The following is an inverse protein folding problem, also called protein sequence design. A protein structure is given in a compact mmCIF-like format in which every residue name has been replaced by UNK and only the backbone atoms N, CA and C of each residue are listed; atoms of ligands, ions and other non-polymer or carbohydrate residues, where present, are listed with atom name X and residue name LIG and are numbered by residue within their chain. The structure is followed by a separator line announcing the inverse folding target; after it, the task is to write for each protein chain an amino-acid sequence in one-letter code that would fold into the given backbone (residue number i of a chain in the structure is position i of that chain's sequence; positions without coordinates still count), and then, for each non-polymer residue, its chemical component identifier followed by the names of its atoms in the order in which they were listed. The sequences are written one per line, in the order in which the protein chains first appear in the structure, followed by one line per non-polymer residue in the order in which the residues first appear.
data_IF_628212247617
#
_entry.id   IF_628212247617
#
_cell.length_a   1.000
_cell.length_b   1.000
_cell.length_c   1.000
_cell.angle_alpha   90.00
_cell.angle_beta   90.00
_cell.angle_gamma   90.00
#
_symmetry.space_group_name_H-M   'P 1'
#
loop_
_entity.id
_entity.type
_entity.pdbx_description
1 polymer ?
#
# COMPACT_ATOMS: atom_id res chain seq x y z
N UNK A 1 0.82 -7.33 33.56
CA UNK A 1 0.01 -8.38 33.58
C UNK A 1 -1.22 -8.01 32.89
N UNK A 2 -1.27 -9.16 32.01
CA UNK A 2 -2.48 -9.19 30.53
C UNK A 2 -3.67 -9.82 31.18
N UNK A 3 -4.81 -8.85 31.45
CA UNK A 3 -6.09 -9.23 32.44
C UNK A 3 -6.31 -10.26 31.65
N UNK A 4 -7.10 -11.50 31.98
CA UNK A 4 -7.64 -12.73 31.78
C UNK A 4 -8.88 -12.15 30.53
N UNK A 5 -9.70 -11.35 31.47
CA UNK A 5 -10.98 -11.32 30.83
C UNK A 5 -10.76 -9.90 29.28
N UNK A 6 -9.37 -9.37 29.47
CA UNK A 6 -9.17 -8.37 27.96
C UNK A 6 -8.76 -9.69 27.15
N UNK A 7 -8.14 -10.82 27.30
CA UNK A 7 -7.30 -11.51 26.72
C UNK A 7 -8.77 -12.81 26.06
N UNK A 8 -9.61 -12.80 26.80
CA UNK A 8 -11.06 -13.61 26.46
C UNK A 8 -11.65 -12.98 25.31
N UNK A 9 -11.99 -11.91 25.48
CA UNK A 9 -12.48 -10.76 24.49
C UNK A 9 -11.63 -10.35 23.15
N UNK A 10 -10.34 -10.26 23.59
CA UNK A 10 -9.95 -10.66 22.11
C UNK A 10 -9.56 -12.00 21.21
N UNK A 11 -9.59 -13.26 21.89
CA UNK A 11 -10.00 -14.17 21.57
C UNK A 11 -11.02 -14.33 20.94
N UNK A 12 -12.23 -14.12 21.57
CA UNK A 12 -13.73 -14.65 21.18
C UNK A 12 -13.70 -13.37 20.09
N UNK A 13 -13.52 -12.04 19.91
CA UNK A 13 -13.39 -11.39 18.22
C UNK A 13 -12.80 -12.21 17.43
N UNK A 14 -11.55 -12.82 17.70
CA UNK A 14 -10.99 -13.72 16.82
C UNK A 14 -11.55 -14.26 16.10
N UNK A 15 -11.84 -14.97 17.04
CA UNK A 15 -12.94 -16.06 16.68
C UNK A 15 -14.63 -15.90 15.70
N UNK A 16 -15.03 -15.03 16.17
CA UNK A 16 -16.43 -14.27 15.45
C UNK A 16 -15.52 -14.18 14.10
N UNK A 17 -14.25 -13.03 13.54
CA UNK A 17 -13.55 -12.57 12.58
C UNK A 17 -13.24 -14.09 11.66
N UNK A 18 -12.66 -14.74 12.53
CA UNK A 18 -11.82 -15.99 11.09
C UNK A 18 -13.24 -16.82 10.55
N UNK A 19 -14.61 -17.02 11.56
CA UNK A 19 -15.79 -17.51 11.33
C UNK A 19 -16.57 -16.82 9.81
N UNK A 20 -15.99 -15.67 10.01
CA UNK A 20 -16.82 -14.64 8.88
C UNK A 20 -15.82 -14.53 7.87
N UNK A 21 -14.41 -15.31 7.98
CA UNK A 21 -13.78 -14.84 6.81
C UNK A 21 -12.93 -13.63 6.96
N UNK A 22 -12.86 -12.91 7.57
CA UNK A 22 -12.30 -11.82 8.11
C UNK A 22 -10.56 -12.60 9.16
N UNK A 23 -9.76 -12.23 8.46
CA UNK A 23 -8.59 -12.69 8.91
C UNK A 23 -7.90 -11.79 10.16
N UNK A 24 -7.82 -12.43 11.11
CA UNK A 24 -7.44 -11.47 12.32
C UNK A 24 -6.24 -11.34 13.00
N UNK A 25 -5.42 -10.21 13.15
CA UNK A 25 -4.09 -10.29 13.43
C UNK A 25 -4.11 -9.33 14.77
N UNK A 26 -3.77 -10.19 16.04
CA UNK A 26 -3.89 -9.74 17.15
C UNK A 26 -2.10 -8.61 17.19
N UNK A 27 -2.56 -7.28 17.91
CA UNK A 27 -0.75 -6.57 17.37
C UNK A 27 -0.33 -6.53 19.08
N UNK A 28 0.97 -6.94 19.21
CA UNK A 28 1.38 -6.92 20.57
C UNK A 28 1.09 -5.74 21.37
N UNK A 29 0.78 -5.83 22.92
CA UNK A 29 0.21 -5.38 23.10
C UNK A 29 1.03 -3.75 23.63
N UNK A 30 2.09 -3.20 22.87
CA UNK A 30 2.98 -1.77 23.45
C UNK A 30 1.91 -0.35 22.67
N UNK A 31 0.99 -0.47 21.86
CA UNK A 31 0.05 0.17 21.32
C UNK A 31 -0.95 1.08 21.40
N UNK A 32 -0.80 2.10 21.45
CA UNK A 32 -1.56 3.18 21.97
C UNK A 32 -3.39 3.23 21.74
N UNK A 33 -3.86 1.97 21.90
CA UNK A 33 -5.21 2.11 21.85
C UNK A 33 -5.85 1.12 20.25
N UNK A 34 -5.16 0.37 19.80
CA UNK A 34 -5.53 -0.87 19.01
C UNK A 34 -5.03 -2.36 19.46
N UNK A 35 -6.03 -3.41 19.48
CA UNK A 35 -5.60 -4.36 19.73
C UNK A 35 -5.44 -5.50 18.82
N UNK A 36 -6.16 -5.30 17.76
CA UNK A 36 -6.13 -5.99 16.63
C UNK A 36 -6.60 -5.40 15.04
N UNK A 37 -5.67 -6.13 14.25
CA UNK A 37 -6.03 -5.49 12.80
C UNK A 37 -7.18 -6.66 12.15
N UNK A 38 -8.01 -6.61 11.01
CA UNK A 38 -8.88 -7.58 10.45
C UNK A 38 -9.33 -7.18 9.34
N UNK A 39 -9.01 -8.18 7.82
CA UNK A 39 -8.90 -8.28 7.05
C UNK A 39 -10.06 -9.01 6.42
N UNK A 40 -10.87 -8.59 5.87
CA UNK A 40 -11.44 -9.86 5.26
C UNK A 40 -10.83 -10.25 3.30
N UNK A 41 -10.79 -11.59 3.34
CA UNK A 41 -10.21 -12.50 2.56
C UNK A 41 -10.99 -13.10 1.60
N UNK A 42 -11.22 -12.82 0.24
CA UNK A 42 -12.33 -12.82 -0.77
C UNK A 42 -11.79 -14.87 -0.47
N UNK A 43 -12.98 -15.67 -1.53
CA UNK A 43 -12.58 -17.12 -1.74
C UNK A 43 -11.49 -16.65 -2.92
N UNK A 44 -11.16 -15.51 -4.31
CA UNK A 44 -10.14 -15.42 -4.36
C UNK A 44 -8.94 -15.16 -4.11
N UNK A 45 -8.66 -15.04 -2.88
CA UNK A 45 -7.32 -14.81 -2.06
C UNK A 45 -7.43 -13.60 -2.10
N UNK A 46 -7.88 -12.22 -2.51
CA UNK A 46 -8.09 -10.57 -2.53
C UNK A 46 -8.39 -10.20 -1.14
N UNK A 47 -7.12 -9.17 -0.79
CA UNK A 47 -7.91 -8.66 0.77
C UNK A 47 -8.77 -7.55 -0.30
N UNK A 48 -9.67 -7.26 1.19
CA UNK A 48 -10.78 -5.92 0.60
C UNK A 48 -10.62 -4.59 1.29
N UNK A 49 -10.81 -5.43 2.67
CA UNK A 49 -11.06 -4.20 3.28
C UNK A 49 -10.66 -4.65 5.00
N UNK A 50 -8.89 -3.41 4.80
CA UNK A 50 -8.73 -3.51 6.41
C UNK A 50 -8.89 -2.69 7.64
N UNK A 51 -9.37 -2.79 8.55
CA UNK A 51 -9.90 -2.38 9.96
C UNK A 51 -8.90 -2.64 10.95
N UNK A 52 -9.04 -1.46 11.85
CA UNK A 52 -8.43 -1.60 13.56
C UNK A 52 -9.46 -1.61 14.40
N UNK A 53 -9.23 -2.21 15.41
CA UNK A 53 -9.70 -2.62 16.03
C UNK A 53 -9.13 -2.21 17.86
N UNK A 54 -10.36 -1.64 18.24
CA UNK A 54 -9.67 -1.57 19.89
C UNK A 54 -10.93 -2.41 20.90
N UNK A 55 -10.78 -3.30 21.13
CA UNK A 55 -11.71 -4.46 21.99
C UNK A 55 -11.15 -4.29 23.18
N UNK A 56 -12.81 -3.76 23.83
CA UNK A 56 -12.92 -3.32 25.39
C UNK A 56 -13.85 -4.58 25.98
N UNK A 57 -13.45 -5.40 26.99
CA UNK A 57 -13.90 -6.69 27.23
C UNK A 57 -14.35 -6.74 28.82
N UNK A 58 -15.67 -7.33 29.11
CA UNK A 58 -16.00 -7.29 30.39
C UNK A 58 -17.35 -6.64 30.34
N UNK A 59 -18.22 -7.47 31.49
CA UNK A 59 -19.35 -6.92 32.08
C UNK A 59 -19.84 -5.55 32.21
N UNK A 60 -18.53 -5.23 32.83
CA UNK A 60 -18.63 -3.84 33.06
C UNK A 60 -18.83 -2.41 32.49
N UNK A 61 -18.58 -2.49 30.99
CA UNK A 61 -19.09 -1.66 30.34
C UNK A 61 -20.26 -1.84 29.78
N UNK A 62 -20.89 -3.14 29.88
CA UNK A 62 -22.36 -2.83 29.73
C UNK A 62 -23.59 -2.31 30.44
N UNK A 63 -22.75 -1.39 32.06
CA UNK A 63 -23.68 -1.17 32.84
C UNK A 63 -25.06 0.05 32.40
N UNK A 64 -23.89 1.04 32.14
CA UNK A 64 -24.70 2.37 31.57
C UNK A 64 -25.28 2.30 29.81
N UNK A 65 -26.54 1.85 29.78
CA UNK A 65 -27.32 1.72 28.95
C UNK A 65 -28.21 2.72 28.99
N UNK A 66 -28.40 3.33 27.41
CA UNK A 66 -29.09 4.64 27.27
C UNK A 66 -29.69 4.70 25.58
N UNK A 67 -30.99 5.14 25.57
CA UNK A 67 -31.81 4.76 24.07
C UNK A 67 -31.06 3.76 23.02
N UNK A 68 -31.31 2.24 23.62
CA UNK A 68 -30.90 1.53 22.78
C UNK A 68 -29.02 1.30 22.94
N UNK A 69 -28.35 1.89 23.21
CA UNK A 69 -26.65 2.12 23.21
C UNK A 69 -26.03 1.87 24.24
N UNK A 70 -24.71 1.55 24.33
CA UNK A 70 -24.03 1.41 25.49
C UNK A 70 -23.30 2.17 25.48
N UNK A 71 -23.05 3.17 26.50
CA UNK A 71 -22.15 3.98 26.71
C UNK A 71 -21.28 3.67 27.18
N UNK A 72 -19.79 4.30 26.26
CA UNK A 72 -18.46 3.82 26.41
C UNK A 72 -17.54 4.78 26.75
N UNK A 73 -17.39 5.43 27.46
CA UNK A 73 -16.54 6.29 28.14
C UNK A 73 -14.55 6.24 28.44
N UNK A 74 -14.13 5.53 28.48
CA UNK A 74 -12.86 5.07 28.46
C UNK A 74 -12.05 5.68 27.38
N UNK A 75 -12.35 7.10 27.46
CA UNK A 75 -11.54 7.60 26.37
C UNK A 75 -11.05 8.81 26.52
N UNK A 76 -9.47 9.22 26.66
CA UNK A 76 -8.98 10.73 27.11
C UNK A 76 -8.42 10.89 25.27
N UNK A 77 -7.89 12.17 25.43
CA UNK A 77 -7.56 13.01 24.54
C UNK A 77 -6.77 12.37 23.32
N UNK A 78 -5.58 11.60 24.16
CA UNK A 78 -4.43 11.52 23.24
C UNK A 78 -5.10 9.75 22.47
N UNK A 79 -6.28 8.97 23.15
CA UNK A 79 -6.59 8.07 22.45
C UNK A 79 -7.77 8.47 21.05
N UNK A 80 -8.38 9.69 21.72
CA UNK A 80 -9.71 10.35 20.85
C UNK A 80 -8.23 10.41 19.14
N UNK A 81 -7.63 11.36 19.68
CA UNK A 81 -6.67 11.84 18.18
C UNK A 81 -5.95 10.82 17.64
N UNK A 82 -5.53 9.77 18.45
CA UNK A 82 -5.17 8.61 18.00
C UNK A 82 -6.28 7.55 16.95
N UNK A 83 -7.10 7.40 17.33
CA UNK A 83 -8.48 6.79 17.01
C UNK A 83 -9.03 7.50 15.61
N UNK A 84 -9.41 9.24 15.53
CA UNK A 84 -9.75 9.85 15.05
C UNK A 84 -9.05 10.18 13.38
N UNK A 85 -7.54 10.07 13.45
CA UNK A 85 -6.73 10.44 12.58
C UNK A 85 -5.94 9.14 12.34
N UNK A 86 -6.40 7.77 12.56
CA UNK A 86 -5.84 6.54 11.83
C UNK A 86 -6.05 6.58 10.32
N UNK A 87 -5.11 6.34 9.77
CA UNK A 87 -5.10 5.94 8.30
C UNK A 87 -5.97 4.89 8.44
N UNK A 88 -5.98 3.79 9.25
CA UNK A 88 -7.47 2.52 8.82
C UNK A 88 -8.82 3.39 9.31
N UNK A 89 -9.98 3.01 9.22
CA UNK A 89 -10.96 2.76 9.73
C UNK A 89 -10.79 2.33 11.56
N UNK A 90 -10.52 3.25 12.14
CA UNK A 90 -10.80 2.19 13.50
C UNK A 90 -12.22 1.62 14.09
N UNK A 91 -12.49 0.82 14.83
CA UNK A 91 -13.79 0.52 15.17
C UNK A 91 -13.27 0.46 16.92
N UNK A 92 -14.45 0.58 17.73
CA UNK A 92 -14.29 -0.04 19.01
C UNK A 92 -15.56 -1.17 19.32
N UNK A 93 -14.76 -2.67 19.65
CA UNK A 93 -16.00 -3.66 19.82
C UNK A 93 -15.58 -4.11 21.53
N UNK A 94 -16.74 -3.99 21.89
CA UNK A 94 -17.62 -4.09 23.03
C UNK A 94 -17.40 -5.70 23.59
N UNK A 95 -17.14 -6.02 24.07
CA UNK A 95 -17.13 -7.58 24.88
C UNK A 95 -17.99 -7.94 25.68
N UNK A 96 -19.41 -8.17 26.23
CA UNK A 96 -19.71 -8.79 27.07
C UNK A 96 -19.42 -10.67 27.51
N UNK A 97 -18.97 -10.86 28.99
CA UNK A 97 -18.83 -11.61 29.29
C UNK A 97 -19.64 -12.81 30.17
N UNK A 98 -20.49 -11.93 30.06
CA UNK A 98 -22.16 -12.96 30.60
C UNK A 98 -23.00 -13.86 29.55
N UNK A 99 -22.83 -13.27 28.68
CA UNK A 99 -23.82 -13.55 27.52
C UNK A 99 -23.24 -13.00 26.49
N UNK A 100 -21.67 -13.61 26.18
CA UNK A 100 -21.12 -13.39 25.00
C UNK A 100 -21.05 -12.17 23.81
N UNK A 101 -22.10 -11.31 23.97
CA UNK A 101 -22.46 -10.38 23.30
C UNK A 101 -21.15 -9.21 22.84
N UNK A 102 -20.80 -9.28 21.07
CA UNK A 102 -20.00 -8.33 20.80
C UNK A 102 -20.87 -7.11 20.09
N UNK A 103 -20.65 -6.28 20.20
CA UNK A 103 -21.08 -5.06 19.71
C UNK A 103 -20.34 -4.17 19.19
N UNK A 104 -20.39 -3.08 17.86
CA UNK A 104 -19.52 -2.10 18.02
C UNK A 104 -19.87 -0.95 17.40
N UNK A 105 -18.92 0.23 17.37
CA UNK A 105 -18.90 1.53 16.35
C UNK A 105 -17.93 1.73 15.91
N UNK A 106 -18.00 2.46 14.64
CA UNK A 106 -17.23 2.99 14.22
C UNK A 106 -16.19 4.41 15.04
N UNK A 107 -15.07 4.73 15.16
CA UNK A 107 -14.57 5.93 15.76
C UNK A 107 -14.10 7.08 14.91
N UNK A 108 -15.19 8.19 14.91
CA UNK A 108 -14.48 9.33 13.98
C UNK A 108 -14.95 10.19 15.39
N UNK A 109 -14.89 11.47 14.42
CA UNK A 109 -14.80 13.04 15.35
C UNK A 109 -16.64 12.97 15.54
N UNK A 110 -17.60 12.41 14.40
CA UNK A 110 -18.90 12.55 14.67
C UNK A 110 -19.56 11.28 16.18
N UNK A 111 -18.62 10.08 15.96
CA UNK A 111 -19.28 8.95 16.98
C UNK A 111 -18.29 9.46 17.97
N UNK A 112 -17.45 9.68 18.86
CA UNK A 112 -16.56 10.65 19.74
C UNK A 112 -17.12 11.86 20.64
N UNK A 113 -18.08 11.74 21.19
CA UNK A 113 -18.70 12.78 21.59
C UNK A 113 -18.06 13.26 23.14
N UNK A 114 -17.63 14.94 23.17
CA UNK A 114 -16.86 15.28 24.06
C UNK A 114 -17.98 15.75 25.40
N UNK A 115 -17.93 15.07 26.43
CA UNK A 115 -18.87 15.05 27.56
C UNK A 115 -19.23 16.70 28.21
N UNK A 116 -20.34 17.04 28.45
CA UNK A 116 -21.21 17.81 29.13
C UNK A 116 -21.15 18.88 28.09
N UNK A 117 -21.72 18.65 26.84
CA UNK A 117 -22.33 19.36 25.74
C UNK A 117 -20.77 20.31 25.11
N UNK A 118 -19.45 19.48 24.83
CA UNK A 118 -18.56 19.58 24.28
C UNK A 118 -17.54 20.91 25.55
N UNK A 119 -17.92 20.94 26.89
CA UNK A 119 -17.26 21.09 27.77
C UNK A 119 -16.38 20.64 29.07
N UNK A 120 -16.73 19.23 28.77
CA UNK A 120 -15.68 18.32 29.32
C UNK A 120 -15.45 17.75 28.78
N UNK A 121 -13.73 17.60 30.15
CA UNK A 121 -12.85 17.08 29.98
C UNK A 121 -12.67 15.30 29.07
N UNK A 122 -14.09 14.69 29.25
CA UNK A 122 -13.69 13.40 28.59
C UNK A 122 -14.59 12.93 27.55
N UNK A 123 -14.37 12.22 27.01
CA UNK A 123 -15.11 11.65 25.74
C UNK A 123 -16.16 9.95 25.91
N UNK A 124 -16.73 10.37 25.17
CA UNK A 124 -17.84 8.92 24.84
C UNK A 124 -18.19 8.31 23.80
N UNK A 125 -18.59 7.23 23.46
CA UNK A 125 -19.48 6.87 22.23
C UNK A 125 -20.34 6.19 22.44
N UNK A 126 -21.53 6.21 21.84
CA UNK A 126 -22.82 5.36 21.98
C UNK A 126 -22.44 4.70 21.05
N UNK A 127 -22.43 3.28 22.00
CA UNK A 127 -22.35 1.81 20.76
C UNK A 127 -23.33 1.35 20.59
N UNK A 128 -24.69 1.18 19.67
CA UNK A 128 -25.85 0.84 19.77
C UNK A 128 -25.82 -0.85 19.71
N UNK A 129 -26.49 -1.32 20.63
CA UNK A 129 -27.17 -2.73 20.76
C UNK A 129 -27.05 -3.76 19.72
N UNK A 130 -27.99 -2.46 18.28
CA UNK A 130 -28.40 -3.75 17.37
C UNK A 130 -27.15 -3.96 16.36
N UNK A 131 -26.06 -3.39 16.48
CA UNK A 131 -24.92 -3.33 15.66
C UNK A 131 -23.89 -4.25 16.45
N UNK A 132 -24.21 -5.63 15.90
CA UNK A 132 -23.84 -6.80 16.16
C UNK A 132 -22.99 -7.15 15.39
N UNK A 133 -21.09 -7.31 16.29
CA UNK A 133 -20.34 -7.27 16.02
C UNK A 133 -20.44 -8.84 14.39
N UNK A 134 -20.13 -8.84 13.15
CA UNK A 134 -19.84 -8.95 12.41
C UNK A 134 -21.06 -10.12 11.86
N UNK A 135 -22.60 -9.56 12.45
CA UNK A 135 -23.94 -10.06 11.92
C UNK A 135 -23.96 -9.73 10.83
N UNK A 136 -25.04 -10.32 9.36
CA UNK A 136 -25.40 -10.25 8.40
C UNK A 136 -24.86 -8.89 7.93
N UNK A 137 -25.98 -7.59 8.67
CA UNK A 137 -25.91 -6.30 8.47
C UNK A 137 -24.60 -6.00 8.72
N UNK A 138 -23.83 -5.81 9.72
CA UNK A 138 -22.85 -5.50 10.05
C UNK A 138 -21.69 -5.55 9.31
N UNK A 139 -21.42 -6.81 8.55
CA UNK A 139 -20.73 -7.33 7.36
C UNK A 139 -20.59 -6.18 6.13
N UNK A 140 -21.52 -6.32 5.64
CA UNK A 140 -21.96 -5.25 4.89
C UNK A 140 -21.44 -3.92 4.77
N UNK A 141 -21.81 -3.37 6.32
CA UNK A 141 -21.31 -2.08 6.82
C UNK A 141 -20.14 -2.17 6.80
N UNK A 142 -19.62 -2.95 7.39
CA UNK A 142 -17.63 -2.84 7.69
C UNK A 142 -17.05 -2.95 6.38
N UNK A 143 -17.27 -3.56 5.31
CA UNK A 143 -16.75 -3.44 4.35
C UNK A 143 -16.98 -2.28 3.54
N UNK A 144 -18.38 -1.41 3.60
CA UNK A 144 -18.14 -0.04 3.43
C UNK A 144 -17.30 1.21 3.72
N UNK A 145 -16.87 0.75 4.90
CA UNK A 145 -15.50 1.84 5.79
C UNK A 145 -14.41 1.44 4.76
N UNK A 146 -14.41 1.21 3.65
CA UNK A 146 -13.09 1.74 2.41
C UNK A 146 -13.32 3.19 2.94
N UNK A 147 -11.86 3.96 3.33
CA UNK A 147 -11.89 4.77 3.82
C UNK A 147 -10.84 5.97 3.55
N UNK A 148 -10.15 5.84 2.26
CA UNK A 148 -9.41 6.85 1.44
C UNK A 148 -10.12 7.03 0.18
N UNK A 149 -10.46 8.78 -0.31
CA UNK A 149 -11.18 8.59 -1.26
C UNK A 149 -9.90 8.38 -2.86
N UNK A 150 -9.84 7.86 -3.77
CA UNK A 150 -9.08 7.82 -4.49
C UNK A 150 -8.13 8.06 -4.88
N UNK A 151 -8.21 9.38 -4.86
CA UNK A 151 -7.21 10.48 -5.23
C UNK A 151 -6.27 10.58 -3.88
N UNK A 152 -6.45 10.43 -2.75
CA UNK A 152 -5.88 10.27 -1.15
C UNK A 152 -4.88 9.06 -1.09
N UNK A 153 -5.66 7.54 -1.83
CA UNK A 153 -5.30 6.20 -2.42
C UNK A 153 -3.93 6.76 -3.04
N UNK A 154 -3.94 7.21 -4.22
CA UNK A 154 -2.90 7.19 -5.14
C UNK A 154 -1.70 8.58 -4.58
N UNK A 155 -2.59 9.42 -3.87
CA UNK A 155 -1.03 10.27 -3.51
C UNK A 155 -0.45 9.56 -2.08
N UNK A 156 -1.02 8.60 -1.63
CA UNK A 156 -0.15 8.16 -0.46
C UNK A 156 0.67 6.77 -0.92
N UNK A 157 0.17 6.50 -2.24
CA UNK A 157 1.17 5.39 -2.92
C UNK A 157 2.20 6.45 -3.71
N UNK A 158 2.30 7.27 -4.36
CA UNK A 158 3.09 8.26 -4.92
C UNK A 158 4.42 8.33 -3.06
N UNK A 159 3.47 8.94 -2.27
CA UNK A 159 4.40 9.13 -1.13
C UNK A 159 4.75 7.96 -0.61
N UNK A 160 4.84 6.78 -0.55
CA UNK A 160 5.64 5.23 -0.36
C UNK A 160 6.99 5.47 -0.81
N UNK A 161 6.71 6.11 -2.75
CA UNK A 161 7.91 6.13 -3.17
C UNK A 161 8.72 7.31 -3.42
N UNK A 162 8.70 8.16 -2.59
CA UNK A 162 8.77 9.60 -2.54
C UNK A 162 10.66 9.65 -2.14
N UNK A 163 11.70 8.45 -1.82
CA UNK A 163 12.65 8.49 -1.16
C UNK A 163 13.38 8.20 -2.89
N UNK A 164 12.81 7.72 -3.63
CA UNK A 164 13.34 7.01 -5.09
C UNK A 164 13.35 8.47 -5.88
N UNK A 165 12.22 9.42 -5.51
CA UNK A 165 12.10 10.25 -6.94
C UNK A 165 13.12 11.05 -5.90
N UNK A 166 13.45 11.43 -4.47
CA UNK A 166 14.67 12.08 -4.72
C UNK A 166 16.22 12.00 -4.47
N UNK A 167 16.18 10.64 -4.39
CA UNK A 167 17.52 9.97 -4.76
C UNK A 167 17.76 10.69 -6.24
N UNK A 168 17.06 10.51 -7.01
CA UNK A 168 17.37 10.62 -8.62
C UNK A 168 17.33 12.39 -8.43
N UNK A 169 16.61 12.68 -8.08
CA UNK A 169 16.52 14.48 -7.93
C UNK A 169 17.76 15.06 -7.17
N UNK A 170 18.63 14.23 -6.44
CA UNK A 170 19.91 14.54 -5.84
C UNK A 170 21.36 14.34 -6.59
N UNK A 171 21.05 13.67 -7.75
CA UNK A 171 21.87 13.05 -8.71
C UNK A 171 22.24 11.63 -8.37
N UNK A 172 21.53 10.89 -7.53
CA UNK A 172 21.48 9.37 -7.87
C UNK A 172 20.66 8.76 -8.70
N UNK A 173 21.23 6.96 -8.52
CA UNK A 173 20.44 6.40 -9.82
C UNK A 173 19.43 5.10 -8.87
N UNK A 174 18.42 5.10 -9.41
CA UNK A 174 17.79 4.12 -9.52
C UNK A 174 16.76 3.46 -10.86
N UNK A 175 16.91 1.49 -10.23
CA UNK A 175 16.96 1.10 -11.69
C UNK A 175 16.33 -0.16 -10.98
N UNK A 176 15.20 -1.04 -12.05
CA UNK A 176 14.59 -1.88 -12.33
C UNK A 176 14.99 -3.08 -12.43
N UNK A 177 14.96 -4.22 -12.30
CA UNK A 177 15.70 -5.37 -12.37
C UNK A 177 14.41 -6.14 -12.04
N UNK A 178 13.97 -6.68 -13.83
CA UNK A 178 13.01 -7.98 -13.40
C UNK A 178 13.36 -8.71 -14.50
N UNK A 179 12.55 -10.13 -14.21
CA UNK A 179 12.62 -11.47 -15.13
C UNK A 179 11.04 -12.04 -15.00
N UNK A 180 10.76 -12.26 -16.31
CA UNK A 180 9.24 -12.67 -16.81
C UNK A 180 9.53 -13.93 -17.63
N UNK A 181 8.63 -14.90 -16.83
CA UNK A 181 8.11 -16.04 -17.66
C UNK A 181 7.23 -16.01 -18.58
N UNK A 182 7.18 -15.30 -19.47
CA UNK A 182 6.24 -14.80 -20.56
C UNK A 182 5.29 -16.05 -21.10
N UNK A 183 5.75 -17.22 -20.77
CA UNK A 183 4.99 -18.35 -21.58
C UNK A 183 4.05 -18.97 -20.35
N UNK A 184 3.92 -18.11 -19.19
CA UNK A 184 3.21 -18.71 -17.96
C UNK A 184 2.01 -17.66 -17.44
N UNK A 185 1.47 -18.67 -17.60
CA UNK A 185 -0.45 -17.67 -17.50
C UNK A 185 -0.23 -17.23 -15.99
N UNK A 186 0.74 -17.93 -14.62
CA UNK A 186 0.61 -17.14 -13.50
C UNK A 186 1.28 -15.56 -13.54
N UNK A 187 2.12 -15.50 -14.35
CA UNK A 187 2.88 -14.10 -14.78
C UNK A 187 4.06 -13.88 -13.77
N UNK A 188 4.34 -15.65 -13.42
CA UNK A 188 5.97 -15.63 -12.39
C UNK A 188 6.70 -14.75 -12.77
N UNK A 189 7.76 -14.13 -12.22
CA UNK A 189 8.97 -13.21 -12.02
C UNK A 189 9.49 -12.95 -11.00
N UNK A 190 10.33 -12.51 -11.04
CA UNK A 190 11.17 -11.64 -10.01
C UNK A 190 11.78 -10.20 -10.30
N UNK A 191 11.74 -9.44 -9.04
CA UNK A 191 11.25 -7.52 -9.88
C UNK A 191 12.18 -7.32 -8.53
N UNK A 192 13.37 -6.38 -8.53
CA UNK A 192 13.33 -5.89 -7.60
C UNK A 192 14.02 -3.62 -8.22
N UNK A 193 14.14 -3.09 -7.13
CA UNK A 193 14.52 -1.76 -7.41
C UNK A 193 15.94 -1.92 -6.22
N UNK A 194 17.18 -1.30 -7.54
CA UNK A 194 18.64 -0.90 -6.99
C UNK A 194 18.78 0.59 -6.98
N UNK A 195 18.91 0.86 -6.03
CA UNK A 195 19.19 2.16 -5.64
C UNK A 195 20.31 2.83 -5.10
N UNK A 196 20.88 3.69 -5.94
CA UNK A 196 22.35 4.25 -5.43
C UNK A 196 22.29 5.89 -4.79
N UNK A 197 22.73 5.92 -4.04
CA UNK A 197 22.58 6.93 -3.31
C UNK A 197 23.65 8.28 -3.13
N UNK A 198 24.89 7.14 -3.78
CA UNK A 198 26.15 7.87 -4.34
C UNK A 198 26.97 7.49 -2.97
N UNK A 199 26.44 7.13 -1.95
CA UNK A 199 27.48 6.63 -0.94
C UNK A 199 26.95 4.84 -1.05
N UNK A 200 26.15 4.33 -1.26
CA UNK A 200 25.51 2.38 -0.90
C UNK A 200 24.70 2.35 -2.10
N UNK A 201 24.74 1.33 -2.30
CA UNK A 201 23.74 0.72 -3.43
C UNK A 201 23.23 -0.63 -2.30
N UNK A 202 21.63 -0.09 -2.51
CA UNK A 202 20.73 -1.22 -1.86
C UNK A 202 19.39 -1.71 -3.13
N UNK A 203 19.17 -2.69 -2.36
CA UNK A 203 18.48 -3.40 -3.49
C UNK A 203 17.06 -3.43 -2.63
N UNK A 204 15.83 -3.42 -3.20
CA UNK A 204 14.43 -3.52 -3.08
C UNK A 204 13.28 -4.84 -3.79
N UNK A 205 12.83 -5.94 -3.15
CA UNK A 205 12.71 -6.92 -4.01
C UNK A 205 11.15 -6.56 -3.84
N UNK A 206 10.11 -6.90 -4.69
CA UNK A 206 8.92 -7.04 -5.34
C UNK A 206 8.55 -8.61 -5.02
N UNK A 207 7.98 -8.68 -3.88
CA UNK A 207 7.14 -10.39 -3.11
C UNK A 207 5.61 -9.95 -4.33
N UNK A 208 5.85 -10.22 -5.58
CA UNK A 208 4.64 -9.63 -5.82
C UNK A 208 4.41 -10.47 -7.62
N UNK A 209 4.08 -11.35 -8.30
CA UNK A 209 3.78 -11.61 -10.11
C UNK A 209 2.63 -10.70 -10.47
N UNK A 210 2.62 -11.17 -11.60
CA UNK A 210 1.59 -10.08 -12.27
C UNK A 210 0.81 -11.12 -13.57
N UNK A 211 0.03 -11.81 -12.88
CA UNK A 211 -0.92 -12.56 -13.72
C UNK A 211 -1.80 -12.00 -14.82
N UNK A 212 -1.25 -12.28 -16.36
CA UNK A 212 -2.44 -11.83 -17.30
C UNK A 212 -1.59 -10.47 -17.75
N UNK A 213 -0.65 -9.63 -17.51
CA UNK A 213 -0.15 -8.27 -17.87
C UNK A 213 1.12 -8.73 -18.15
N UNK A 214 1.70 -8.32 -19.26
CA UNK A 214 3.37 -8.45 -19.95
C UNK A 214 3.77 -6.97 -18.79
N UNK A 215 4.80 -7.21 -18.26
CA UNK A 215 5.47 -6.73 -17.62
C UNK A 215 5.68 -5.19 -17.91
N UNK A 216 6.08 -5.09 -19.14
CA UNK A 216 6.33 -3.92 -19.78
C UNK A 216 4.95 -2.88 -19.08
N UNK A 217 4.05 -3.84 -19.45
CA UNK A 217 2.87 -2.52 -18.74
C UNK A 217 2.56 -2.56 -17.55
N UNK A 218 3.35 -3.46 -16.47
CA UNK A 218 3.17 -3.33 -15.18
C UNK A 218 3.88 -2.10 -14.92
N UNK A 219 5.16 -1.76 -15.05
CA UNK A 219 6.53 -0.86 -14.72
C UNK A 219 5.57 0.23 -14.89
N UNK A 220 4.90 1.12 -15.68
CA UNK A 220 4.36 2.27 -15.39
C UNK A 220 2.95 2.08 -14.52
N UNK A 221 2.87 1.51 -14.47
CA UNK A 221 1.83 1.29 -13.36
C UNK A 221 2.33 1.40 -11.53
N UNK A 222 3.34 0.46 -11.88
CA UNK A 222 3.95 0.46 -10.63
C UNK A 222 4.86 2.08 -10.12
N UNK A 223 5.74 2.24 -11.21
CA UNK A 223 6.24 3.81 -11.16
C UNK A 223 5.63 4.70 -12.15
N UNK A 224 4.27 5.17 -11.75
CA UNK A 224 3.99 5.94 -12.54
C UNK A 224 4.64 7.78 -12.62
N UNK A 225 5.19 7.32 -11.46
CA UNK A 225 6.25 9.30 -11.69
C UNK A 225 7.98 8.89 -12.56
N UNK A 226 8.13 7.69 -13.32
CA UNK A 226 9.26 7.72 -13.79
C UNK A 226 8.91 7.85 -15.43
N UNK A 227 9.67 7.76 -15.69
CA UNK A 227 10.24 7.66 -17.27
C UNK A 227 11.43 6.67 -17.19
N UNK A 228 11.20 5.53 -18.53
CA UNK A 228 12.05 4.41 -18.28
C UNK A 228 13.38 4.40 -19.66
N UNK A 229 14.44 4.03 -19.19
CA UNK A 229 14.93 4.13 -20.24
C UNK A 229 15.97 2.38 -19.84
N UNK A 230 16.61 2.03 -21.53
CA UNK A 230 17.32 0.51 -21.25
C UNK A 230 18.61 0.91 -20.21
N UNK A 231 19.29 0.33 -19.62
CA UNK A 231 20.62 -0.09 -19.02
C UNK A 231 21.19 0.31 -19.89
N UNK A 232 22.23 0.71 -20.98
CA UNK A 232 22.97 0.25 -21.92
C UNK A 232 23.74 0.15 -21.93
N UNK A 233 24.76 -0.41 -20.33
CA UNK A 233 25.45 -1.05 -20.66
C UNK A 233 25.15 -3.00 -19.98
N UNK A 234 24.31 -3.02 -19.34
CA UNK A 234 23.16 -3.75 -19.12
C UNK A 234 22.82 -4.93 -20.59
N UNK A 235 22.53 -4.16 -21.72
CA UNK A 235 22.05 -4.35 -22.76
C UNK A 235 23.04 -4.99 -23.79
N UNK A 236 24.16 -4.24 -23.92
CA UNK A 236 25.14 -3.82 -24.75
C UNK A 236 25.59 -5.22 -25.52
N UNK A 237 25.75 -6.13 -24.72
CA UNK A 237 26.47 -7.61 -25.22
C UNK A 237 24.79 -8.12 -26.00
N UNK A 238 24.14 -8.12 -25.31
CA UNK A 238 22.49 -8.06 -26.66
C UNK A 238 22.47 -7.47 -27.25
N UNK A 239 22.66 -6.53 -27.15
CA UNK A 239 22.09 -5.64 -28.52
C UNK A 239 23.19 -5.50 -29.36
N UNK A 240 24.64 -5.74 -29.24
CA UNK A 240 25.99 -5.89 -30.44
C UNK A 240 25.52 -7.18 -31.11
N UNK A 241 25.11 -8.47 -30.40
CA UNK A 241 24.62 -9.40 -30.93
C UNK A 241 23.49 -9.35 -32.38
N UNK A 242 22.76 -9.27 -31.77
CA UNK A 242 21.64 -8.53 -32.45
C UNK A 242 21.99 -7.56 -33.66
N UNK A 243 22.62 -6.42 -33.70
CA UNK A 243 22.68 -5.36 -34.29
C UNK A 243 24.03 -6.26 -35.56
N UNK A 244 24.93 -7.46 -34.65
CA UNK A 244 25.59 -8.32 -35.66
C UNK A 244 24.84 -9.22 -36.59
N UNK A 245 23.95 -9.86 -36.19
CA UNK A 245 23.15 -11.00 -36.61
C UNK A 245 22.48 -10.03 -37.82
N UNK A 246 21.80 -8.80 -37.55
CA UNK A 246 20.84 -7.91 -38.81
C UNK A 246 21.59 -7.17 -39.42
N UNK A 247 22.55 -6.52 -39.21
CA UNK A 247 23.17 -5.57 -40.01
C UNK A 247 24.74 -5.91 -39.94
N UNK A 248 25.26 -7.04 -39.94
CA UNK A 248 27.06 -7.16 -40.47
C UNK A 248 26.75 -8.42 -41.36
N UNK A 249 27.80 -8.75 -41.85
CA UNK A 249 28.27 -9.69 -42.84
C UNK A 249 29.40 -10.02 -42.50
N UNK A 250 29.56 -11.39 -42.64
CA UNK A 250 30.90 -11.60 -41.85
C UNK A 250 31.48 -12.23 -43.52
N UNK A 251 32.57 -11.35 -44.22
CA UNK A 251 33.48 -12.18 -45.08
C UNK A 251 34.36 -13.07 -44.79
N UNK A 252 34.33 -14.41 -44.95
CA UNK A 252 35.30 -15.32 -44.95
C UNK A 252 36.16 -15.40 -45.56
N UNK A 253 37.04 -14.38 -46.77
CA UNK A 253 37.73 -14.39 -47.21
C UNK A 253 39.24 -13.45 -46.61
N UNK A 254 38.34 -12.27 -46.12
CA UNK A 254 38.97 -10.77 -45.15
C UNK A 254 38.91 -11.10 -43.64
N UNK A 255 38.45 -12.45 -43.29
CA UNK A 255 38.25 -12.56 -41.85
C UNK A 255 37.62 -11.69 -41.13
N UNK A 256 36.49 -10.62 -41.96
CA UNK A 256 36.14 -9.53 -40.81
C UNK A 256 34.54 -9.23 -41.20
N UNK A 257 34.17 -8.07 -40.22
CA UNK A 257 32.89 -7.98 -40.10
C UNK A 257 32.42 -6.85 -40.91
N UNK A 258 31.33 -7.00 -42.11
CA UNK A 258 31.45 -5.35 -42.93
C UNK A 258 30.10 -5.78 -42.71
N UNK A 259 29.76 -3.97 -42.35
CA UNK A 259 28.22 -3.50 -41.61
C UNK A 259 27.45 -3.33 -43.00
N UNK A 260 26.51 -3.59 -43.02
CA UNK A 260 25.91 -3.57 -44.14
C UNK A 260 24.48 -3.39 -44.15
N UNK A 261 24.31 -3.05 -42.84
CA UNK A 261 22.65 -1.89 -42.48
C UNK A 261 23.60 -0.72 -41.66
N UNK A 262 22.35 -0.28 -40.78
CA UNK A 262 22.98 0.94 -39.77
C UNK A 262 24.29 0.49 -38.99
N UNK A 263 24.59 1.90 -38.83
CA UNK A 263 25.67 1.61 -37.65
C UNK A 263 25.48 0.82 -36.29
N UNK A 264 26.26 0.73 -35.65
CA UNK A 264 25.66 0.28 -34.13
C UNK A 264 25.08 1.46 -33.21
N UNK A 265 25.50 2.47 -33.09
CA UNK A 265 24.91 3.55 -32.69
C UNK A 265 23.24 3.97 -33.21
N UNK A 266 23.85 4.07 -34.54
CA UNK A 266 22.10 4.16 -35.43
C UNK A 266 21.21 3.38 -34.59
N UNK A 267 21.46 1.60 -34.99
CA UNK A 267 20.34 0.66 -34.23
C UNK A 267 19.85 0.89 -32.96
N UNK A 268 21.15 0.99 -32.08
CA UNK A 268 20.62 1.31 -30.48
C UNK A 268 19.89 2.51 -30.37
N UNK A 269 19.74 3.46 -30.95
CA UNK A 269 19.06 4.39 -31.29
C UNK A 269 17.56 4.47 -31.40
N UNK A 270 17.30 3.06 -32.33
CA UNK A 270 15.99 2.82 -33.12
C UNK A 270 15.51 1.68 -31.90
N UNK A 271 15.76 1.66 -30.63
CA UNK A 271 15.74 -0.11 -29.98
C UNK A 271 14.44 0.64 -28.82
N UNK A 272 13.27 0.01 -28.59
CA UNK A 272 12.45 0.47 -27.73
C UNK A 272 13.12 0.75 -26.34
N UNK A 273 13.09 1.74 -25.72
CA UNK A 273 13.41 2.11 -24.33
C UNK A 273 13.02 1.15 -23.23
N UNK A 274 12.45 0.36 -23.26
CA UNK A 274 11.55 -1.05 -22.62
C UNK A 274 11.69 -2.14 -22.92
N UNK A 275 12.72 -2.27 -23.98
CA UNK A 275 13.41 -3.78 -24.53
C UNK A 275 13.42 -4.53 -23.77
N UNK A 276 13.65 -6.46 -23.68
CA UNK A 276 13.68 -7.11 -22.94
C UNK A 276 15.37 -7.82 -23.52
N UNK A 277 16.09 -8.40 -22.42
CA UNK A 277 16.69 -9.99 -23.31
C UNK A 277 15.85 -10.94 -22.95
N UNK A 278 15.60 -11.71 -24.64
CA UNK A 278 14.79 -13.25 -24.38
C UNK A 278 15.61 -14.17 -24.25
N UNK A 279 15.78 -15.06 -23.18
CA UNK A 279 16.24 -15.63 -22.71
C UNK A 279 15.58 -17.21 -23.43
N UNK A 280 15.85 -17.52 -24.49
CA UNK A 280 15.41 -18.88 -25.19
C UNK A 280 13.78 -19.02 -25.31
N UNK A 281 13.10 -17.73 -25.42
CA UNK A 281 11.60 -17.84 -25.87
C UNK A 281 10.89 -17.88 -24.48
N UNK A 282 11.48 -18.17 -23.50
CA UNK A 282 10.80 -18.29 -21.97
C UNK A 282 11.13 -17.43 -20.77
N UNK A 283 12.24 -16.94 -21.13
CA UNK A 283 12.42 -15.96 -19.97
C UNK A 283 12.51 -14.42 -20.71
N UNK A 284 11.99 -13.15 -20.22
CA UNK A 284 12.29 -11.74 -20.51
C UNK A 284 12.88 -11.30 -19.47
N UNK A 285 14.07 -10.61 -19.46
CA UNK A 285 14.93 -9.66 -18.79
C UNK A 285 14.94 -8.60 -18.92
N UNK A 286 14.54 -7.57 -17.84
CA UNK A 286 14.44 -6.08 -17.98
C UNK A 286 15.22 -5.65 -17.06
N UNK A 287 16.42 -4.95 -17.44
CA UNK A 287 17.06 -3.47 -16.89
C UNK A 287 16.83 -2.31 -17.08
N UNK A 288 16.23 -1.24 -16.83
CA UNK A 288 15.66 -0.06 -16.47
C UNK A 288 15.86 0.75 -15.64
N UNK A 289 16.52 1.84 -16.15
CA UNK A 289 17.04 3.11 -15.28
C UNK A 289 15.83 3.88 -15.41
N UNK A 290 15.66 4.36 -14.12
CA UNK A 290 14.01 5.09 -14.03
C UNK A 290 14.79 6.90 -13.55
N UNK A 291 13.96 7.89 -14.36
CA UNK A 291 14.32 8.96 -14.36
C UNK A 291 12.75 9.79 -14.01
N UNK A 292 12.97 10.90 -13.67
CA UNK A 292 11.84 11.88 -13.18
C UNK A 292 10.91 11.95 -14.60
N UNK A 293 9.74 11.65 -14.59
CA UNK A 293 8.85 12.26 -15.31
C UNK A 293 8.19 13.90 -15.05
N UNK A 294 7.33 14.31 -15.00
CA UNK A 294 6.50 15.68 -15.23
C UNK A 294 5.49 15.54 -14.07
N UNK A 295 5.36 13.95 -13.70
CA UNK A 295 4.22 14.07 -12.32
C UNK A 295 5.44 13.71 -11.25
N UNK A 296 6.34 13.04 -11.47
CA UNK A 296 7.56 13.07 -10.57
C UNK A 296 7.72 14.11 -9.92
N UNK A 297 8.11 14.54 -10.85
CA UNK A 297 8.44 16.41 -10.72
C UNK A 297 7.90 17.14 -10.04
N UNK A 298 6.64 17.28 -10.60
CA UNK A 298 5.32 18.12 -9.71
C UNK A 298 5.04 17.73 -8.41
N UNK A 299 5.01 16.10 -8.41
CA UNK A 299 4.62 15.58 -6.80
C UNK A 299 6.07 16.00 -6.30
N UNK A 300 6.91 15.78 -6.11
CA UNK A 300 8.28 16.77 -4.99
C UNK A 300 7.86 17.78 -4.86
N UNK A 301 7.49 19.00 -5.86
CA UNK A 301 6.95 20.11 -5.69
C UNK A 301 5.77 20.65 -4.61
N UNK A 302 4.76 19.57 -4.87
CA UNK A 302 3.64 19.98 -3.99
C UNK A 302 3.96 18.85 -2.47
N UNK A 303 4.93 18.53 -2.89
CA UNK A 303 5.10 17.26 -1.48
C UNK A 303 6.06 18.51 -0.33
N UNK A 304 6.93 19.27 -0.93
CA UNK A 304 7.31 20.25 -0.02
C UNK A 304 6.63 21.65 -0.28
N UNK A 305 5.25 21.89 -0.65
CA UNK A 305 4.69 22.95 -0.42
C UNK A 305 3.89 22.27 0.34
N UNK A 306 2.92 21.38 0.79
CA UNK A 306 1.91 20.96 1.46
C UNK A 306 2.90 20.69 2.81
N UNK A 307 4.24 20.35 3.08
CA UNK A 307 4.65 19.94 4.36
C UNK A 307 5.34 21.53 5.14
N UNK A 308 4.90 22.71 4.44
CA UNK A 308 4.99 23.82 4.76
C UNK A 308 3.80 24.67 5.72
N UNK A 309 3.78 25.02 7.56
CA UNK A 309 2.88 25.61 7.57
C UNK A 309 2.32 27.00 6.91
N UNK A 310 1.19 27.21 6.94
CA UNK A 310 0.26 28.03 5.91
C UNK A 310 -0.10 28.86 6.47
N UNK A 311 -0.15 30.09 7.00
CA UNK A 311 -1.31 31.38 6.93
C UNK A 311 -2.48 31.72 6.19
N UNK A 312 -3.43 31.49 6.62
CA UNK A 312 -4.66 31.57 5.90
C UNK A 312 -5.38 30.34 5.43
N UNK A 313 -4.75 29.09 5.78
CA UNK A 313 -5.48 27.76 5.46
C UNK A 313 -6.97 27.65 5.68
N UNK A 314 -7.29 28.18 6.37
CA UNK A 314 -8.99 28.49 6.79
C UNK A 314 -9.93 29.03 5.91
N UNK A 315 -8.85 30.24 5.52
CA UNK A 315 -9.95 31.29 4.11
C UNK A 315 -10.55 30.62 3.61
N UNK A 316 -11.82 30.01 3.74
CA UNK A 316 -12.73 29.73 2.09
C UNK A 316 -14.12 30.79 2.21
N UNK A 317 -14.22 30.86 0.98
CA UNK A 317 -15.29 31.63 0.56
C UNK A 317 -16.43 31.32 1.11
N UNK A 318 -17.40 32.04 1.61
CA UNK A 318 -18.50 31.85 2.24
C UNK A 318 -19.58 31.04 0.95
N UNK A 319 -19.77 30.43 1.29
CA UNK A 319 -21.04 29.60 0.10
C UNK A 319 -22.50 29.96 1.13
#
# INVERSE_FOLDING_TARGET
MANSTERIGVHSCGIIAERNNWLFREQPVNDVGIDAHMELIESSGKPKQLLALQIKSGSSWFKEKKDGCVIFRDINERQYNYWSTNSLPCIVVLYNTEDDMCIWQKLTTETIERTSDGKGKGFFVKVPLTQVFLNDSSKETLLSFTNLPEHITNYNFLLSQKQFMKIIQDGGEVKLHSTEWVNKSSGRGDMEVIVNDGESIRKYSFPYWFPFTPYDRVFPRLFPWAEFSADEVFFMEDDENNWREYHCYYDKEDDEWLIVGDSFEEYRKNLDPMRSINHSGEVAEYMMVLSLNELGRSFLNIDKFVSQNRPYASARPKV
#
